data_IF_898817435566
#
_entry.id   IF_898817435566
#
_cell.length_a   1.000
_cell.length_b   1.000
_cell.length_c   1.000
_cell.angle_alpha   90.00
_cell.angle_beta   90.00
_cell.angle_gamma   90.00
#
_symmetry.space_group_name_H-M   'P 1'
#
loop_
_entity.id
_entity.type
_entity.pdbx_description
1 polymer ?
#
# COMPACT_ATOMS: atom_id res chain seq x y z
N UNK A 1 2.15 17.02 -1.62
CA UNK A 1 2.35 15.33 -1.21
C UNK A 1 1.12 15.20 -0.27
N UNK A 2 0.17 14.01 -0.59
CA UNK A 2 -0.57 13.59 0.14
C UNK A 2 -0.29 12.20 0.85
N UNK A 3 -0.73 12.36 2.32
CA UNK A 3 -0.74 11.14 2.59
C UNK A 3 -1.76 10.06 3.11
N UNK A 4 -2.50 8.81 2.62
CA UNK A 4 -3.74 8.21 3.10
C UNK A 4 -3.53 6.76 3.16
N UNK A 5 -4.35 6.27 4.18
CA UNK A 5 -4.12 5.13 4.30
C UNK A 5 -5.27 3.94 3.76
N UNK A 6 -4.69 3.47 2.92
CA UNK A 6 -5.51 1.96 2.35
C UNK A 6 -6.50 1.44 3.43
N UNK A 7 -7.51 0.31 3.35
CA UNK A 7 -8.13 0.83 1.59
C UNK A 7 -8.97 2.13 1.30
N UNK A 8 -9.52 3.17 2.28
CA UNK A 8 -10.22 3.87 2.68
C UNK A 8 -10.22 5.09 1.96
N UNK A 9 -9.12 5.28 1.03
CA UNK A 9 -8.10 6.64 0.02
C UNK A 9 -9.06 5.87 -1.77
N UNK A 10 -9.50 4.87 -1.90
CA UNK A 10 -10.13 4.34 -2.91
C UNK A 10 -11.61 4.90 -3.12
N UNK A 11 -11.40 5.35 -2.27
CA UNK A 11 -13.38 6.06 -2.56
C UNK A 11 -13.58 7.39 -2.36
N UNK A 12 -12.29 8.14 -2.26
CA UNK A 12 -12.13 9.49 -2.31
C UNK A 12 -11.31 9.68 -3.31
N UNK A 13 -10.36 8.85 -3.36
CA UNK A 13 -9.15 9.99 -4.19
C UNK A 13 -8.80 9.18 -5.28
N UNK A 14 -8.98 7.66 -5.15
CA UNK A 14 -8.54 6.60 -5.97
C UNK A 14 -8.63 6.70 -7.36
N UNK A 15 -9.70 7.71 -8.24
CA UNK A 15 -10.25 7.82 -9.34
C UNK A 15 -9.21 8.85 -9.70
N UNK A 16 -8.49 10.10 -8.90
CA UNK A 16 -7.81 11.02 -9.70
C UNK A 16 -6.38 10.26 -9.42
N UNK A 17 -5.93 9.10 -8.84
CA UNK A 17 -4.75 8.45 -8.71
C UNK A 17 -4.36 7.77 -10.25
N UNK A 18 -5.74 7.25 -10.52
CA UNK A 18 -5.79 5.53 -11.28
C UNK A 18 -6.16 6.18 -12.60
N UNK A 19 -7.39 6.95 -12.57
CA UNK A 19 -7.95 7.45 -14.06
C UNK A 19 -7.88 8.60 -14.57
N UNK A 20 -6.78 9.94 -13.59
CA UNK A 20 -6.68 11.44 -13.97
C UNK A 20 -5.39 11.52 -14.72
N UNK A 21 -4.51 12.61 -15.22
CA UNK A 21 -3.53 12.71 -16.03
C UNK A 21 -2.22 11.89 -15.02
N UNK A 22 -1.19 11.75 -15.91
CA UNK A 22 -0.30 10.86 -15.37
C UNK A 22 1.03 11.90 -14.67
N UNK A 23 0.48 12.86 -13.69
CA UNK A 23 1.25 13.75 -12.88
C UNK A 23 1.94 12.74 -11.84
N UNK A 24 1.16 11.81 -11.25
CA UNK A 24 1.59 11.14 -9.84
C UNK A 24 3.12 10.45 -9.77
N UNK A 25 3.56 10.45 -8.35
CA UNK A 25 4.58 9.73 -7.84
C UNK A 25 3.97 8.97 -7.33
N UNK A 26 4.14 7.62 -6.77
CA UNK A 26 3.67 6.99 -5.41
C UNK A 26 4.48 5.97 -5.04
N UNK A 27 4.13 5.98 -3.57
CA UNK A 27 5.12 5.20 -2.84
C UNK A 27 4.19 4.57 -1.72
N UNK A 28 3.46 3.20 -2.16
CA UNK A 28 2.83 2.39 -0.99
C UNK A 28 3.41 1.53 -0.72
N UNK A 29 2.89 1.79 0.86
CA UNK A 29 3.80 1.27 2.26
C UNK A 29 2.88 0.33 2.52
N UNK A 30 3.44 -1.23 3.03
CA UNK A 30 2.42 -1.92 3.60
C UNK A 30 3.62 -2.69 4.36
N UNK A 31 2.78 -2.88 5.53
CA UNK A 31 3.41 -4.63 6.53
C UNK A 31 3.07 -5.38 6.84
N UNK A 32 3.55 -6.87 7.25
CA UNK A 32 2.47 -7.63 7.92
C UNK A 32 1.64 -7.09 9.06
N UNK A 33 0.73 -7.88 9.00
CA UNK A 33 -0.14 -7.48 10.78
C UNK A 33 0.10 -8.46 11.62
N UNK A 34 0.00 -7.49 12.64
CA UNK A 34 0.46 -8.07 13.77
C UNK A 34 -0.42 -9.11 14.56
N UNK A 35 -1.82 -9.08 13.98
CA UNK A 35 -3.36 -9.39 14.49
C UNK A 35 -3.81 -9.98 12.99
N UNK A 36 -3.72 -11.30 12.49
CA UNK A 36 -4.83 -11.96 11.80
C UNK A 36 -5.94 -12.72 12.16
N UNK A 37 -7.32 -12.18 11.70
CA UNK A 37 -8.36 -12.62 12.07
C UNK A 37 -9.00 -13.45 11.21
N UNK A 38 -10.19 -14.21 11.38
CA UNK A 38 -10.37 -15.13 10.22
C UNK A 38 -11.61 -14.51 9.85
N UNK A 39 -12.34 -14.43 8.75
CA UNK A 39 -13.79 -13.96 8.15
C UNK A 39 -14.25 -14.88 8.46
N UNK A 40 -15.54 -14.43 8.86
CA UNK A 40 -16.51 -15.55 9.18
C UNK A 40 -17.09 -16.35 8.30
N UNK A 41 -16.96 -17.40 8.03
CA UNK A 41 -17.90 -18.19 6.89
C UNK A 41 -17.17 -18.12 5.91
N UNK A 42 -15.57 -17.43 5.90
CA UNK A 42 -14.89 -18.12 4.79
C UNK A 42 -13.42 -18.80 4.75
N UNK A 43 -12.76 -19.46 3.97
CA UNK A 43 -11.44 -19.78 4.27
C UNK A 43 -10.16 -18.76 4.16
N UNK A 44 -10.59 -17.85 4.44
CA UNK A 44 -9.54 -16.61 4.48
C UNK A 44 -9.37 -15.51 5.19
N UNK A 45 -8.31 -14.85 5.74
CA UNK A 45 -8.47 -14.31 7.28
C UNK A 45 -8.40 -12.76 6.67
N UNK A 46 -8.48 -11.90 7.14
CA UNK A 46 -8.51 -10.24 7.10
C UNK A 46 -7.26 -9.96 6.21
N UNK A 47 -6.23 -10.73 7.12
CA UNK A 47 -4.90 -10.01 6.14
C UNK A 47 -4.91 -10.57 5.06
N UNK A 48 -5.34 -11.86 4.67
CA UNK A 48 -5.46 -12.13 3.13
C UNK A 48 -6.18 -10.94 2.41
N UNK A 49 -7.15 -10.51 2.87
CA UNK A 49 -8.04 -9.44 2.43
C UNK A 49 -7.26 -8.35 1.91
N UNK A 50 -6.77 -7.63 3.56
CA UNK A 50 -6.24 -6.46 3.20
C UNK A 50 -4.57 -6.52 2.37
N UNK A 51 -3.94 -7.45 2.28
CA UNK A 51 -2.59 -7.98 1.19
C UNK A 51 -3.16 -8.15 0.02
N UNK A 52 -4.44 -8.46 -0.54
CA UNK A 52 -5.02 -8.58 -1.45
C UNK A 52 -5.24 -7.38 -1.80
N UNK A 53 -6.04 -6.11 -1.60
CA UNK A 53 -6.29 -5.23 -2.00
C UNK A 53 -5.39 -4.11 -2.45
N UNK A 54 -4.32 -4.16 -1.47
CA UNK A 54 -3.33 -3.42 -1.26
C UNK A 54 -2.25 -3.74 -2.75
N UNK A 55 -2.01 -5.06 -2.99
CA UNK A 55 -1.38 -5.70 -4.19
C UNK A 55 -2.51 -5.36 -5.61
N UNK A 56 -3.56 -5.71 -5.65
CA UNK A 56 -4.71 -5.11 -6.56
C UNK A 56 -4.66 -3.57 -6.96
N UNK A 57 -4.62 -3.03 -5.84
CA UNK A 57 -4.42 -1.50 -5.87
C UNK A 57 -3.51 -1.04 -6.95
N UNK A 58 -1.84 -1.45 -6.37
CA UNK A 58 -0.77 -1.13 -6.58
C UNK A 58 -0.49 -1.54 -8.52
N UNK A 59 -1.02 -3.14 -8.45
CA UNK A 59 -1.53 -3.37 -9.87
C UNK A 59 -1.78 -2.50 -11.07
N UNK A 60 -2.89 -2.16 -10.66
CA UNK A 60 -4.01 -1.01 -11.21
C UNK A 60 -2.79 0.24 -11.42
N UNK A 61 -1.88 0.88 -10.12
CA UNK A 61 -1.05 1.51 -11.23
C UNK A 61 -0.36 1.80 -12.11
N UNK A 62 0.32 0.30 -11.41
CA UNK A 62 1.33 -0.29 -12.55
C UNK A 62 0.92 -0.29 -14.21
N UNK A 63 -0.05 -1.03 -14.47
CA UNK A 63 -1.22 -1.58 -15.30
C UNK A 63 -1.62 -0.02 -16.18
N UNK A 64 -1.31 1.17 -15.59
CA UNK A 64 -1.80 2.50 -15.77
C UNK A 64 -0.16 3.57 -16.21
N UNK A 65 0.80 2.45 -16.12
CA UNK A 65 2.28 3.14 -16.33
C UNK A 65 2.50 4.35 -15.21
N UNK A 66 1.70 4.45 -14.27
CA UNK A 66 1.94 5.12 -13.17
C UNK A 66 3.59 4.81 -12.65
N UNK A 67 4.03 6.25 -12.21
CA UNK A 67 5.54 6.28 -11.25
C UNK A 67 4.94 5.55 -9.61
N UNK A 68 5.06 4.41 -9.83
CA UNK A 68 4.69 3.51 -8.20
C UNK A 68 5.58 2.63 -8.02
N UNK A 69 6.38 2.61 -6.65
CA UNK A 69 6.76 1.87 -6.08
C UNK A 69 6.28 1.83 -4.52
N UNK A 70 6.56 -0.10 -4.73
CA UNK A 70 5.88 -0.78 -3.02
C UNK A 70 7.28 -1.10 -2.42
N UNK A 71 6.94 -0.10 -1.29
CA UNK A 71 7.43 -1.03 0.01
C UNK A 71 6.77 -1.87 0.67
N UNK A 72 7.46 -3.31 1.07
CA UNK A 72 6.83 -4.28 2.42
C UNK A 72 7.70 -4.47 3.24
N UNK A 73 7.09 -4.34 4.58
CA UNK A 73 8.07 -4.44 5.83
C UNK A 73 7.55 -4.97 6.47
N UNK A 74 8.35 -6.63 6.11
CA UNK A 74 8.16 -7.78 6.31
C UNK A 74 8.74 -7.99 8.20
N UNK A 75 9.51 -7.29 8.80
CA UNK A 75 10.38 -7.07 9.94
C UNK A 75 9.51 -6.11 11.08
N UNK A 76 10.06 -6.70 11.81
CA UNK A 76 9.61 -4.98 13.30
C UNK A 76 9.36 -3.94 12.64
N UNK A 77 8.05 -3.73 12.52
CA UNK A 77 7.75 -2.34 12.15
C UNK A 77 8.45 -1.21 12.36
N UNK A 78 8.86 -0.47 13.94
CA UNK A 78 10.07 -0.17 14.52
C UNK A 78 10.96 0.20 13.31
N UNK A 79 11.39 -1.08 13.26
CA UNK A 79 12.94 -0.99 12.85
C UNK A 79 13.25 -1.05 11.34
N UNK A 80 12.24 -1.33 10.42
CA UNK A 80 11.66 -1.46 9.29
C UNK A 80 11.73 0.32 8.68
N UNK A 81 10.42 0.97 9.36
CA UNK A 81 10.33 2.58 9.10
C UNK A 81 11.49 3.05 9.50
N UNK A 82 11.95 2.68 10.49
CA UNK A 82 13.91 3.84 10.48
C UNK A 82 14.95 2.96 9.57
N UNK A 83 14.79 1.95 9.13
CA UNK A 83 15.75 1.87 8.37
C UNK A 83 15.45 2.16 7.02
N UNK A 84 13.53 2.27 6.37
CA UNK A 84 13.43 3.23 5.42
C UNK A 84 13.27 4.79 5.61
N UNK A 85 13.27 5.08 6.96
CA UNK A 85 13.66 6.97 6.94
C UNK A 85 15.02 6.83 6.62
N UNK A 86 16.20 6.17 6.70
CA UNK A 86 17.68 6.36 6.62
C UNK A 86 18.00 6.08 4.89
N UNK A 87 17.23 5.14 4.52
CA UNK A 87 17.38 4.73 2.90
C UNK A 87 17.18 6.47 1.96
N UNK A 88 15.65 6.94 2.28
CA UNK A 88 15.83 8.17 2.11
C UNK A 88 16.21 9.68 2.18
N UNK A 89 17.27 9.76 3.35
CA UNK A 89 18.17 10.77 4.40
C UNK A 89 19.07 10.56 3.78
N UNK A 90 19.49 9.83 2.62
CA UNK A 90 21.09 9.30 1.79
C UNK A 90 20.96 10.21 0.62
N UNK A 91 19.87 11.18 0.09
CA UNK A 91 19.79 11.62 -0.85
C UNK A 91 20.24 13.12 -1.16
#
# INVERSE_FOLDING_TARGET
>A
TCLQFGPRFLHSTGQAYKGGTNSGVFLQITSEDAIDLEVPDQKYTFSVVKSAQARGDFQVLVDRERRALRVHLSRDLKTALSELQDAFGKV
#
